data_IF_228256663670
#
_entry.id   IF_228256663670
#
_cell.length_a   1.000
_cell.length_b   1.000
_cell.length_c   1.000
_cell.angle_alpha   90.00
_cell.angle_beta   90.00
_cell.angle_gamma   90.00
#
_symmetry.space_group_name_H-M   'P 1'
#
loop_
_entity.id
_entity.type
_entity.pdbx_description
1 polymer ?
#
# COMPACT_ATOMS: atom_id res chain seq x y z
N UNK A 1 -10.75 25.75 0.67
CA UNK A 1 -9.69 26.64 1.69
C UNK A 1 -9.63 26.33 3.01
N UNK A 2 -9.61 24.81 3.23
CA UNK A 2 -9.37 24.30 4.80
C UNK A 2 -8.47 22.81 5.04
N UNK A 3 -7.86 22.94 3.94
CA UNK A 3 -7.25 21.61 3.97
C UNK A 3 -5.62 21.38 4.34
N UNK A 4 -5.30 22.90 4.92
CA UNK A 4 -3.52 23.28 5.30
C UNK A 4 -3.09 23.14 6.48
N UNK A 5 -4.49 23.09 7.23
CA UNK A 5 -4.48 23.24 8.53
C UNK A 5 -3.87 21.34 9.27
N UNK A 6 -4.31 20.89 8.91
CA UNK A 6 -4.55 19.18 9.04
C UNK A 6 -3.49 18.64 9.52
N UNK A 7 -2.11 19.02 8.02
CA UNK A 7 -0.88 18.38 8.15
C UNK A 7 0.49 18.52 8.80
N UNK A 8 -0.24 20.17 9.48
CA UNK A 8 1.27 20.35 10.32
C UNK A 8 0.93 19.97 11.90
N UNK A 9 0.00 19.49 12.14
CA UNK A 9 -0.77 19.61 13.37
C UNK A 9 -0.02 17.95 14.23
N UNK A 10 -0.20 17.08 12.47
CA UNK A 10 0.30 15.32 13.21
C UNK A 10 1.86 15.94 13.11
N UNK A 11 2.75 16.28 12.79
CA UNK A 11 4.15 16.92 12.91
C UNK A 11 4.78 17.27 14.07
N UNK A 12 3.62 17.56 15.00
CA UNK A 12 4.32 18.79 16.32
C UNK A 12 4.06 17.87 17.14
N UNK A 13 3.88 16.47 17.77
CA UNK A 13 4.11 15.71 18.47
C UNK A 13 4.31 14.37 18.95
N UNK A 14 5.93 14.71 17.89
CA UNK A 14 7.04 13.33 18.14
C UNK A 14 8.10 13.73 19.39
N UNK A 15 8.15 13.48 20.80
CA UNK A 15 9.18 13.62 21.62
C UNK A 15 10.18 12.86 21.14
N UNK A 16 11.26 13.23 20.95
CA UNK A 16 12.16 12.19 20.57
C UNK A 16 12.97 11.53 21.74
N UNK A 17 12.67 10.07 21.12
CA UNK A 17 13.15 8.76 22.16
C UNK A 17 13.89 8.38 20.81
N UNK A 18 15.44 8.06 20.93
CA UNK A 18 16.14 7.69 19.97
C UNK A 18 16.37 6.18 20.42
N UNK A 19 15.62 5.39 19.13
CA UNK A 19 16.22 3.68 19.12
C UNK A 19 15.94 3.52 17.73
N UNK A 20 16.64 2.20 17.57
CA UNK A 20 16.69 1.83 16.20
C UNK A 20 15.83 0.88 16.36
N UNK A 21 14.65 0.65 15.44
CA UNK A 21 13.26 -0.79 15.31
C UNK A 21 13.99 -1.52 15.41
N UNK A 22 13.47 -2.21 16.75
CA UNK A 22 13.36 -3.83 17.38
C UNK A 22 12.72 -4.77 16.97
N UNK A 23 12.53 -5.96 17.39
CA UNK A 23 11.67 -7.42 17.35
C UNK A 23 10.23 -6.29 18.18
N UNK A 24 8.93 -6.26 17.40
CA UNK A 24 7.73 -6.30 18.44
C UNK A 24 7.14 -4.74 18.53
N UNK A 25 8.24 -3.85 17.17
CA UNK A 25 7.93 -2.35 17.21
C UNK A 25 7.01 -2.14 16.26
N UNK A 26 5.86 -1.56 16.07
CA UNK A 26 4.80 -1.03 15.49
C UNK A 26 5.32 -0.19 14.03
N UNK A 27 4.42 0.20 13.29
CA UNK A 27 4.79 0.61 12.15
C UNK A 27 3.61 1.26 11.63
N UNK A 28 2.87 2.50 11.34
CA UNK A 28 2.10 3.08 10.43
C UNK A 28 2.59 3.24 9.16
N UNK A 29 1.95 3.38 8.16
CA UNK A 29 2.66 3.52 6.76
C UNK A 29 0.89 4.48 5.86
N UNK A 30 1.54 5.39 5.06
CA UNK A 30 0.80 5.88 4.81
C UNK A 30 1.61 6.22 2.94
N UNK A 31 0.97 5.45 2.29
CA UNK A 31 2.11 6.07 0.64
C UNK A 31 0.50 6.10 -0.38
N UNK A 32 0.82 7.17 -0.82
CA UNK A 32 0.28 7.52 -2.21
C UNK A 32 1.25 7.29 -3.70
N UNK A 33 0.07 7.23 -4.53
CA UNK A 33 1.16 6.46 -5.79
C UNK A 33 0.12 6.53 -6.69
N UNK A 34 0.33 6.26 -8.03
CA UNK A 34 -0.04 5.71 -9.65
C UNK A 34 0.02 4.44 -9.70
N UNK A 35 -0.89 4.37 -9.75
CA UNK A 35 -1.59 2.80 -10.48
C UNK A 35 -1.75 2.75 -11.95
N UNK A 36 -1.22 1.28 -12.48
CA UNK A 36 -1.43 0.93 -13.66
C UNK A 36 -1.90 -0.45 -13.79
N UNK A 37 -3.65 -0.38 -14.38
CA UNK A 37 -3.77 -1.89 -14.73
C UNK A 37 -3.61 -2.17 -15.77
N UNK A 38 -3.31 -3.30 -16.08
CA UNK A 38 -3.37 -3.94 -17.74
C UNK A 38 -4.36 -3.90 -18.08
N UNK A 39 -4.53 -2.83 -19.60
CA UNK A 39 -6.09 -2.42 -19.99
C UNK A 39 -6.03 -3.06 -21.34
N UNK A 40 -5.89 -4.33 -21.37
CA UNK A 40 -6.44 -5.33 -22.44
C UNK A 40 -7.72 -5.94 -22.53
N UNK A 41 -8.47 -5.91 -21.82
CA UNK A 41 -9.70 -6.54 -21.81
C UNK A 41 -10.86 -5.38 -21.47
N UNK A 42 -10.56 -4.57 -20.94
CA UNK A 42 -11.25 -3.12 -20.81
C UNK A 42 -11.49 -2.37 -22.07
N UNK A 43 -10.14 -2.46 -22.69
CA UNK A 43 -10.09 -1.92 -24.01
C UNK A 43 -10.85 -2.37 -25.38
N UNK A 44 -11.68 -3.23 -25.24
CA UNK A 44 -12.52 -4.28 -26.21
C UNK A 44 -13.52 -3.88 -25.87
N UNK A 45 -14.35 -3.56 -24.72
CA UNK A 45 -15.50 -2.53 -24.27
C UNK A 45 -15.63 -1.33 -24.18
N UNK A 46 -14.49 -0.41 -24.40
CA UNK A 46 -14.66 1.06 -24.21
C UNK A 46 -14.03 1.63 -25.42
N UNK A 47 -13.42 1.09 -26.26
CA UNK A 47 -12.55 1.55 -27.11
C UNK A 47 -11.79 2.79 -26.77
N UNK A 48 -11.06 2.42 -25.53
CA UNK A 48 -10.21 3.49 -24.90
C UNK A 48 -9.02 2.88 -24.81
N UNK A 49 -8.11 3.71 -25.62
CA UNK A 49 -6.40 3.48 -25.26
C UNK A 49 -5.96 2.99 -23.54
N UNK A 50 -5.25 2.46 -23.60
CA UNK A 50 -4.43 2.25 -22.24
C UNK A 50 -4.69 3.00 -21.12
N UNK A 51 -5.03 2.83 -19.83
CA UNK A 51 -5.30 3.36 -18.73
C UNK A 51 -4.14 3.94 -18.82
N UNK A 52 -4.23 5.82 -18.15
CA UNK A 52 -3.39 6.36 -17.75
C UNK A 52 -3.30 6.27 -16.10
N UNK A 53 -1.82 6.43 -16.08
CA UNK A 53 -1.96 6.45 -14.08
C UNK A 53 -3.21 6.81 -13.89
N UNK A 54 -3.77 5.92 -12.68
CA UNK A 54 -4.67 6.78 -11.85
C UNK A 54 -4.17 6.57 -10.29
N UNK A 55 -4.93 7.69 -9.29
CA UNK A 55 -4.55 7.48 -7.96
C UNK A 55 -4.40 6.71 -7.11
N UNK A 56 -3.51 6.23 -6.50
CA UNK A 56 -3.75 4.58 -5.74
C UNK A 56 -3.18 5.34 -4.07
N UNK A 57 -3.79 5.04 -3.24
CA UNK A 57 -3.74 5.02 -1.65
C UNK A 57 -3.05 3.77 -1.25
N UNK A 58 -2.23 3.78 -0.09
CA UNK A 58 -2.48 2.62 1.18
C UNK A 58 -1.77 3.10 2.56
N UNK A 59 -2.68 2.56 3.41
CA UNK A 59 -2.24 2.56 4.71
C UNK A 59 -2.21 1.74 5.07
N UNK A 60 -0.89 1.28 6.22
CA UNK A 60 -0.82 0.27 6.61
C UNK A 60 -0.43 0.55 7.63
N UNK A 61 -0.56 -0.88 8.69
CA UNK A 61 -0.32 -1.49 9.89
C UNK A 61 0.53 -2.37 10.18
N UNK A 62 2.07 -2.36 10.54
CA UNK A 62 2.71 -3.24 10.55
C UNK A 62 3.47 -3.79 12.07
N UNK A 63 4.39 -5.11 12.02
CA UNK A 63 5.50 -4.90 12.64
C UNK A 63 6.45 -5.77 12.59
N UNK A 64 7.68 -4.62 13.25
CA UNK A 64 8.78 -5.72 12.95
C UNK A 64 9.10 -7.32 13.83
N UNK A 65 9.07 -8.45 13.09
CA UNK A 65 8.99 -9.69 13.53
C UNK A 65 10.29 -10.08 13.91
N UNK A 66 11.65 -9.49 13.38
CA UNK A 66 12.52 -9.75 13.58
C UNK A 66 13.74 -9.03 13.39
N UNK A 67 14.95 -9.01 13.09
CA UNK A 67 15.74 -7.87 12.35
C UNK A 67 15.43 -7.68 10.68
N UNK A 68 15.23 -8.46 10.11
CA UNK A 68 15.12 -8.67 8.72
C UNK A 68 13.37 -8.93 8.30
N UNK A 69 12.37 -9.49 9.27
CA UNK A 69 11.29 -9.47 8.36
C UNK A 69 10.58 -8.65 9.10
N UNK A 70 9.69 -8.16 8.46
CA UNK A 70 7.51 -7.29 8.75
C UNK A 70 6.92 -7.64 8.16
N UNK A 71 5.76 -7.88 9.08
CA UNK A 71 4.59 -7.87 8.68
C UNK A 71 3.26 -7.30 9.06
N UNK A 72 2.50 -7.24 8.10
CA UNK A 72 0.91 -5.95 8.58
C UNK A 72 0.34 -6.09 8.01
N UNK A 73 -0.37 -6.05 7.90
CA UNK A 73 -2.04 -5.25 7.42
C UNK A 73 -2.17 -3.84 7.15
N UNK A 74 -2.54 -3.90 5.26
CA UNK A 74 -2.90 -2.52 4.73
C UNK A 74 -4.00 -2.88 4.05
N UNK A 75 -4.41 -1.32 3.85
CA UNK A 75 -5.83 -1.12 3.66
C UNK A 75 -5.43 -0.36 2.45
N UNK A 76 -6.08 -0.31 1.31
CA UNK A 76 -6.04 0.12 -0.34
C UNK A 76 -7.11 0.66 -0.86
N UNK A 77 -7.08 1.57 -1.58
CA UNK A 77 -7.83 2.15 -2.16
C UNK A 77 -7.45 2.88 -3.67
N UNK A 78 -7.77 2.43 -4.55
CA UNK A 78 -7.57 2.94 -5.94
C UNK A 78 -9.10 3.32 -6.91
N UNK A 79 -8.83 4.30 -7.47
CA UNK A 79 -9.76 5.16 -8.48
C UNK A 79 -9.17 5.08 -9.98
N UNK A 80 -9.79 4.01 -10.69
CA UNK A 80 -9.71 3.86 -12.13
C UNK A 80 -10.54 4.31 -12.84
N UNK A 81 -10.48 4.96 -14.33
CA UNK A 81 -10.87 5.26 -15.16
C UNK A 81 -10.74 5.42 -16.28
N UNK A 82 -11.61 4.66 -17.26
CA UNK A 82 -11.25 4.52 -18.96
C UNK A 82 -12.05 5.04 -19.75
N UNK A 83 -11.76 5.87 -20.44
CA UNK A 83 -12.49 6.79 -21.71
C UNK A 83 -13.13 7.72 -21.06
N UNK A 84 -13.96 8.55 -21.83
CA UNK A 84 -14.43 9.84 -21.45
C UNK A 84 -16.04 9.89 -21.72
N UNK A 85 -16.32 10.54 -21.07
CA UNK A 85 -17.96 11.21 -21.45
C UNK A 85 -18.98 10.16 -20.21
N UNK A 86 -20.19 10.23 -21.27
CA UNK A 86 -21.26 8.99 -20.45
C UNK A 86 -20.73 7.77 -20.19
N UNK A 87 -20.04 7.45 -21.56
CA UNK A 87 -19.96 6.18 -21.77
C UNK A 87 -18.19 5.48 -20.86
N UNK A 88 -17.90 6.45 -19.94
CA UNK A 88 -16.69 5.95 -19.53
C UNK A 88 -17.12 5.14 -18.11
N UNK A 89 -16.01 4.08 -18.37
CA UNK A 89 -16.26 3.13 -16.73
C UNK A 89 -14.98 3.83 -15.72
N UNK A 90 -15.68 3.29 -14.66
CA UNK A 90 -14.62 4.14 -13.49
C UNK A 90 -14.81 2.79 -12.80
N UNK A 91 -13.96 2.37 -11.99
CA UNK A 91 -13.64 1.60 -10.92
C UNK A 91 -13.30 2.05 -9.89
N UNK A 92 -13.87 1.47 -9.05
CA UNK A 92 -12.97 1.90 -6.85
C UNK A 92 -12.98 0.79 -6.70
N UNK A 93 -11.58 0.73 -6.36
CA UNK A 93 -11.24 -0.59 -5.76
C UNK A 93 -10.52 -0.26 -3.90
N UNK A 94 -11.60 -0.61 -3.15
CA UNK A 94 -11.15 -1.16 -2.09
C UNK A 94 -10.23 -2.37 -1.40
N UNK A 95 -9.08 -2.29 -0.74
CA UNK A 95 -8.87 -3.51 -0.79
C UNK A 95 -8.15 -3.55 1.11
N UNK A 96 -8.23 -5.13 1.27
CA UNK A 96 -7.85 -5.43 2.31
C UNK A 96 -6.35 -7.04 2.54
N UNK A 97 -5.69 -6.24 2.73
CA UNK A 97 -3.90 -6.68 2.40
C UNK A 97 -3.55 -7.48 3.34
N UNK A 98 -2.91 -8.62 3.83
CA UNK A 98 -1.50 -8.82 4.70
C UNK A 98 -0.30 -8.93 3.98
N UNK A 99 0.42 -8.26 4.27
CA UNK A 99 1.64 -7.98 3.83
C UNK A 99 2.91 -9.10 4.83
N UNK A 100 3.72 -9.66 3.75
CA UNK A 100 5.24 -9.92 4.82
C UNK A 100 6.12 -9.39 3.88
N UNK A 101 6.92 -8.84 4.19
CA UNK A 101 8.49 -8.27 3.80
C UNK A 101 9.56 -8.23 4.89
N UNK A 102 10.42 -8.63 4.07
CA UNK A 102 11.69 -9.22 3.92
C UNK A 102 13.03 -8.13 3.72
N UNK A 103 14.40 -7.54 4.85
CA UNK A 103 15.21 -6.88 4.39
C UNK A 103 16.08 -7.53 2.89
N UNK A 104 16.44 -7.38 2.15
CA UNK A 104 17.16 -7.61 1.06
C UNK A 104 18.57 -6.76 1.32
N UNK A 105 18.94 -5.60 1.70
CA UNK A 105 20.41 -5.07 1.96
C UNK A 105 19.36 -4.04 3.09
N UNK A 106 20.36 -3.63 4.09
CA UNK A 106 20.64 -2.82 5.15
C UNK A 106 21.50 -2.46 5.72
N UNK A 107 21.50 -0.77 5.38
CA UNK A 107 22.19 0.28 5.81
C UNK A 107 22.12 1.09 6.99
N UNK A 108 22.74 1.73 8.18
CA UNK A 108 21.83 2.61 8.92
C UNK A 108 21.25 3.88 8.71
N UNK A 109 20.70 4.06 7.47
CA UNK A 109 20.06 4.90 7.44
C UNK A 109 19.32 4.40 6.19
N UNK A 110 18.81 3.12 5.64
CA UNK A 110 17.99 2.73 4.43
C UNK A 110 17.92 0.95 4.41
N UNK A 111 16.78 0.85 4.33
CA UNK A 111 16.33 -0.67 4.15
C UNK A 111 16.14 -0.37 2.57
N UNK A 112 16.49 -1.68 1.71
CA UNK A 112 15.99 -2.06 0.57
C UNK A 112 15.40 -3.57 0.74
N UNK A 113 13.76 -3.49 0.66
CA UNK A 113 13.27 -4.72 0.92
C UNK A 113 12.33 -5.41 -0.42
N UNK A 114 12.34 -6.60 -0.46
CA UNK A 114 11.15 -7.38 -1.17
C UNK A 114 10.03 -8.34 -0.31
N UNK A 115 8.71 -7.56 -0.63
CA UNK A 115 7.59 -8.37 0.29
C UNK A 115 6.45 -8.89 -1.07
N UNK A 116 5.73 -9.72 -0.36
CA UNK A 116 4.06 -9.76 -0.70
C UNK A 116 3.10 -10.11 0.17
N UNK A 117 2.06 -10.76 -0.51
CA UNK A 117 1.19 -10.91 0.68
C UNK A 117 -0.33 -10.81 0.22
N UNK A 118 -1.42 -11.24 0.51
CA UNK A 118 -3.02 -11.77 -0.03
C UNK A 118 -3.47 -10.83 0.60
N UNK A 119 -4.45 -10.90 0.26
CA UNK A 119 -5.97 -10.13 0.62
C UNK A 119 -7.43 -10.43 -0.26
N UNK A 120 -7.94 -9.13 0.21
CA UNK A 120 -9.15 -9.28 -0.67
C UNK A 120 -9.26 -7.79 -1.14
N UNK A 121 -10.22 -7.82 -2.48
CA UNK A 121 -10.54 -6.41 -3.00
C UNK A 121 -12.28 -6.57 -3.39
N UNK A 122 -12.84 -5.28 -3.18
CA UNK A 122 -13.99 -5.01 -3.12
C UNK A 122 -14.09 -4.05 -4.34
N UNK A 123 -14.74 -4.38 -5.30
CA UNK A 123 -14.57 -3.40 -6.78
C UNK A 123 -15.97 -2.93 -6.68
N UNK A 124 -15.81 -1.56 -7.15
CA UNK A 124 -17.23 -1.43 -8.02
C UNK A 124 -16.87 -0.90 -9.34
N UNK A 125 -17.51 -0.96 -10.28
CA UNK A 125 -17.33 -0.96 -11.69
C UNK A 125 -18.69 0.05 -11.89
N UNK A 126 -18.54 0.95 -12.59
CA UNK A 126 -19.84 2.07 -12.40
C UNK A 126 -19.80 2.21 -14.40
N UNK A 127 -20.79 2.18 -14.71
CA UNK A 127 -21.04 2.03 -16.37
C UNK A 127 -22.61 2.70 -16.36
N UNK A 128 -22.55 2.56 -18.02
CA UNK A 128 -23.86 3.80 -18.49
C UNK A 128 -25.33 2.81 -18.38
N UNK A 129 -24.86 1.61 -17.89
CA UNK A 129 -25.88 0.28 -17.88
C UNK A 129 -26.43 0.02 -16.60
N UNK A 130 -25.40 0.97 -15.29
CA UNK A 130 -25.44 0.44 -13.66
C UNK A 130 -24.29 0.08 -13.30
N UNK A 131 -24.22 0.22 -11.90
CA UNK A 131 -23.21 -0.02 -10.99
C UNK A 131 -22.87 -1.71 -10.97
N UNK A 132 -21.67 -2.25 -10.72
CA UNK A 132 -21.63 -4.28 -10.88
C UNK A 132 -20.50 -3.82 -9.87
N UNK A 133 -20.90 -4.93 -8.90
CA UNK A 133 -20.16 -5.08 -7.65
C UNK A 133 -18.80 -6.13 -8.58
N UNK A 134 -17.60 -6.13 -8.01
CA UNK A 134 -16.63 -7.10 -9.08
C UNK A 134 -15.69 -7.60 -7.77
N UNK A 135 -15.71 -8.08 -6.73
CA UNK A 135 -15.23 -8.73 -5.87
C UNK A 135 -13.92 -9.68 -6.12
N UNK A 136 -13.11 -9.65 -5.58
CA UNK A 136 -11.73 -10.80 -5.99
C UNK A 136 -10.98 -10.97 -4.74
N UNK A 137 -10.17 -11.95 -5.18
CA UNK A 137 -9.04 -12.52 -4.44
C UNK A 137 -7.68 -11.50 -4.98
N UNK A 138 -6.73 -11.20 -3.67
CA UNK A 138 -5.66 -10.06 -4.76
C UNK A 138 -4.85 -11.15 -4.26
N UNK A 139 -3.43 -11.73 -4.85
CA UNK A 139 -1.97 -11.68 -4.71
C UNK A 139 -1.39 -10.52 -5.30
N UNK A 140 -0.22 -10.36 -4.16
CA UNK A 140 0.93 -9.27 -4.70
C UNK A 140 2.42 -9.57 -4.09
N UNK A 141 3.40 -8.97 -5.09
CA UNK A 141 4.43 -8.68 -5.03
C UNK A 141 5.33 -7.32 -4.99
N UNK A 142 6.07 -7.26 -3.69
CA UNK A 142 6.63 -5.79 -4.26
C UNK A 142 8.05 -5.55 -3.78
N UNK A 143 8.30 -4.71 -4.23
CA UNK A 143 10.02 -4.18 -4.21
C UNK A 143 10.03 -2.89 -3.41
N UNK A 144 10.69 -2.49 -2.48
CA UNK A 144 10.63 -1.07 -1.90
C UNK A 144 12.14 -0.46 -1.18
N UNK A 145 12.19 0.88 -1.22
CA UNK A 145 13.27 1.50 -0.34
C UNK A 145 12.47 2.30 0.92
N UNK A 146 13.20 1.63 2.06
CA UNK A 146 12.78 2.66 3.28
C UNK A 146 13.92 3.46 3.48
N UNK A 147 13.97 5.02 3.70
CA UNK A 147 14.88 5.46 4.39
C UNK A 147 14.50 6.04 5.90
N UNK A 148 15.45 6.60 6.69
CA UNK A 148 15.15 6.68 7.72
C UNK A 148 15.22 8.62 7.96
N UNK A 149 14.74 9.06 7.95
CA UNK A 149 14.58 10.91 8.51
C UNK A 149 14.83 10.94 9.68
N UNK A 150 14.14 10.38 10.88
CA UNK A 150 14.38 10.21 11.95
C UNK A 150 13.75 9.04 12.60
N UNK A 151 14.51 9.26 14.19
CA UNK A 151 14.27 7.69 14.80
C UNK A 151 12.60 7.23 14.81
N UNK A 152 11.69 8.24 14.47
CA UNK A 152 10.49 7.89 14.49
C UNK A 152 9.71 7.67 13.14
N UNK A 153 10.56 8.50 12.36
CA UNK A 153 9.84 8.74 11.10
C UNK A 153 10.43 8.43 9.56
N UNK A 154 10.32 7.63 9.02
CA UNK A 154 10.84 7.16 7.79
C UNK A 154 10.17 7.88 6.58
N UNK A 155 10.78 7.76 5.20
CA UNK A 155 10.76 7.97 4.04
C UNK A 155 10.44 5.69 3.33
N UNK A 156 9.65 5.98 2.39
CA UNK A 156 9.32 4.76 1.46
C UNK A 156 8.66 5.26 0.15
N UNK A 157 9.36 4.40 -0.89
CA UNK A 157 9.39 3.99 -2.14
C UNK A 157 8.79 2.83 -2.16
N UNK A 158 7.80 2.27 -3.08
CA UNK A 158 7.75 1.01 -3.28
C UNK A 158 7.25 1.11 -4.76
N UNK A 159 7.33 -0.23 -5.32
CA UNK A 159 6.74 -0.60 -6.63
C UNK A 159 6.04 -1.98 -6.43
N UNK A 160 4.89 -2.23 -6.41
CA UNK A 160 3.92 -3.06 -6.07
C UNK A 160 3.21 -3.55 -7.35
N UNK A 161 3.19 -5.23 -8.26
CA UNK A 161 2.52 -5.84 -8.91
C UNK A 161 1.53 -6.75 -8.16
N UNK A 162 0.21 -6.96 -8.48
CA UNK A 162 -0.92 -6.96 -8.08
C UNK A 162 -1.76 -7.80 -8.78
N UNK A 163 -1.74 -9.45 -8.61
CA UNK A 163 -2.87 -9.90 -9.18
C UNK A 163 -3.95 -10.38 -8.62
N UNK A 164 -5.00 -10.10 -9.20
CA UNK A 164 -6.50 -9.94 -9.35
C UNK A 164 -7.16 -10.31 -9.97
N UNK A 165 -8.27 -11.64 -10.06
CA UNK A 165 -9.16 -11.30 -11.09
C UNK A 165 -10.60 -11.40 -10.85
N UNK A 166 -11.26 -10.91 -11.11
CA UNK A 166 -12.92 -10.87 -10.70
C UNK A 166 -13.65 -11.26 -11.69
N UNK A 167 -15.04 -11.44 -11.61
CA UNK A 167 -15.92 -11.71 -12.90
C UNK A 167 -16.69 -10.28 -12.71
N UNK A 168 -16.79 -9.99 -14.27
CA UNK A 168 -17.43 -8.19 -15.04
C UNK A 168 -18.59 -8.67 -14.74
N UNK A 169 -19.06 -9.74 -14.66
CA UNK A 169 -20.68 -9.77 -14.76
C UNK A 169 -21.07 -11.34 -14.43
N UNK A 170 -21.95 -11.76 -13.12
CA UNK A 170 -22.28 -12.70 -12.65
C UNK A 170 -22.58 -14.07 -13.32
N UNK A 171 -22.78 -13.83 -14.57
CA UNK A 171 -23.46 -14.48 -15.58
C UNK A 171 -22.28 -14.48 -16.94
N UNK A 172 -21.44 -14.05 -16.58
CA UNK A 172 -19.70 -14.32 -17.57
C UNK A 172 -19.20 -15.31 -17.05
N UNK A 173 -18.53 -16.11 -18.35
CA UNK A 173 -17.58 -17.46 -18.00
C UNK A 173 -16.01 -16.26 -17.71
N UNK A 174 -16.02 -15.00 -18.14
CA UNK A 174 -15.21 -14.07 -18.65
C UNK A 174 -14.27 -13.96 -17.04
N UNK A 175 -13.27 -13.46 -16.56
CA UNK A 175 -12.73 -12.72 -15.52
C UNK A 175 -11.85 -11.35 -16.14
N UNK A 176 -11.95 -10.19 -15.51
CA UNK A 176 -11.24 -9.50 -15.81
C UNK A 176 -10.24 -9.65 -14.95
N UNK A 177 -8.94 -8.65 -15.16
CA UNK A 177 -7.87 -8.87 -14.57
C UNK A 177 -7.93 -7.54 -14.05
N UNK A 178 -8.19 -7.23 -12.72
CA UNK A 178 -8.18 -6.17 -11.80
C UNK A 178 -6.38 -5.23 -11.23
N UNK A 179 -5.83 -6.63 -11.25
CA UNK A 179 -4.56 -6.40 -10.76
C UNK A 179 -3.43 -5.36 -11.59
N UNK A 180 -2.48 -4.87 -11.38
CA UNK A 180 -1.49 -4.18 -12.23
C UNK A 180 -0.51 -3.73 -11.44
N UNK A 181 0.21 -2.80 -11.61
CA UNK A 181 1.44 -1.93 -11.08
C UNK A 181 0.81 -0.96 -10.69
N UNK A 182 1.55 -0.27 -8.69
CA UNK A 182 1.33 0.30 -8.16
C UNK A 182 2.64 0.97 -7.95
N UNK A 183 3.10 1.76 -8.69
CA UNK A 183 4.19 2.86 -7.70
C UNK A 183 3.80 3.60 -6.89
N UNK A 184 4.14 3.36 -5.43
CA UNK A 184 3.90 4.59 -4.62
C UNK A 184 5.22 5.10 -3.55
N UNK A 185 4.88 6.33 -2.85
CA UNK A 185 5.81 7.01 -2.46
C UNK A 185 5.00 7.61 -0.91
N UNK A 186 5.55 7.11 0.03
CA UNK A 186 4.87 7.77 1.68
C UNK A 186 6.15 8.13 2.61
N UNK A 187 5.23 8.07 3.58
CA UNK A 187 5.74 8.26 4.99
C UNK A 187 5.78 7.25 5.80
N UNK A 188 6.70 6.39 6.60
CA UNK A 188 6.15 5.16 8.03
C UNK A 188 6.77 6.15 9.55
N UNK A 189 5.93 5.60 10.08
CA UNK A 189 5.71 6.21 11.57
C UNK A 189 6.52 4.92 12.15
N UNK A 190 7.28 4.63 13.28
CA UNK A 190 7.48 3.98 13.69
C UNK A 190 7.16 4.07 15.46
N UNK A 191 6.83 3.19 15.80
CA UNK A 191 6.21 3.27 17.60
C UNK A 191 7.11 1.97 17.98
N UNK A 192 7.59 2.38 18.68
CA UNK A 192 8.42 1.78 19.63
C UNK A 192 7.67 0.76 20.82
N UNK A 193 8.16 -0.37 21.17
CA UNK A 193 7.53 -1.67 22.02
C UNK A 193 8.28 -0.84 23.07
N UNK A 194 7.14 -0.75 24.44
CA UNK A 194 7.39 -0.54 25.71
C UNK A 194 9.15 -1.98 26.06
N UNK A 195 8.88 -2.56 26.07
CA UNK A 195 9.21 -4.11 26.15
C UNK A 195 10.88 -4.03 25.79
N UNK A 196 11.23 -2.98 25.14
CA UNK A 196 12.80 -3.22 24.93
C UNK A 196 13.63 -1.71 25.20
N UNK A 197 13.16 -1.41 26.45
CA UNK A 197 14.11 -0.31 27.03
C UNK A 197 15.07 -1.43 28.49
N UNK A 198 16.10 -1.59 27.42
CA UNK A 198 17.01 -2.49 27.98
C UNK A 198 17.15 -1.99 29.52
N UNK A 199 16.87 -2.79 30.71
CA UNK A 199 17.65 -2.67 32.10
C UNK A 199 19.46 -2.39 31.38
N UNK A 200 19.59 -0.95 32.02
CA UNK A 200 21.46 -0.98 32.25
C UNK A 200 21.98 -1.86 32.56
N UNK A 201 22.24 -3.29 31.99
CA UNK A 201 23.44 -3.76 32.48
C UNK A 201 24.07 -2.99 33.44
N UNK A 202 24.03 -3.35 34.51
CA UNK A 202 24.96 -2.67 35.79
C UNK A 202 26.16 -2.97 35.41
N UNK A 203 27.16 -1.87 35.33
CA UNK A 203 28.41 -2.22 35.10
C UNK A 203 29.12 -3.29 36.54
N UNK A 204 29.03 -4.65 36.35
CA UNK A 204 29.93 -5.50 37.11
C UNK A 204 30.94 -4.87 37.71
N UNK A 205 30.80 -5.14 38.89
CA UNK A 205 31.90 -5.11 39.72
C UNK A 205 32.95 -6.09 40.23
#
# INVERSE_FOLDING_TARGET
>A
MRLRTAACVLLAAAPALAGVPGKGDGTITLLGGLRAIPGGEYQSETGAKHGLWHPGFLLGLGFQLDDELHGGIQLGYGLDQYGEGAGALKIRSFQILLELDTALAQGSWYTVYAGGGLGYSLNTISRAAGDLEANSAVGFVSLGFRFRISDHVGGVIEERYSISSAAADPSATNTVNMGGNLLTAGIIFHFFSPQDKGHPTAPGG
#
